data_IF_364904377218
#
_entry.id   IF_364904377218
#
_cell.length_a   1.000
_cell.length_b   1.000
_cell.length_c   1.000
_cell.angle_alpha   90.00
_cell.angle_beta   90.00
_cell.angle_gamma   90.00
#
_symmetry.space_group_name_H-M   'P 1'
#
loop_
_entity.id
_entity.type
_entity.pdbx_description
1 polymer ?
#
# COMPACT_ATOMS: atom_id res chain seq x y z
N UNK A 1 -103.95 4.54 3.27
CA UNK A 1 -103.82 5.80 3.71
C UNK A 1 -102.52 5.64 4.93
N UNK A 2 -101.46 6.14 5.10
CA UNK A 2 -100.52 6.73 5.58
C UNK A 2 -99.06 6.27 4.72
N UNK A 3 -97.87 6.50 5.16
CA UNK A 3 -97.30 8.04 5.12
C UNK A 3 -96.09 8.80 4.38
N UNK A 4 -95.75 10.04 4.36
CA UNK A 4 -94.39 10.05 4.20
C UNK A 4 -93.22 9.96 5.02
N UNK A 5 -91.94 10.40 5.00
CA UNK A 5 -91.32 10.58 3.89
C UNK A 5 -89.99 10.24 4.87
N UNK A 6 -88.58 10.59 3.84
CA UNK A 6 -87.50 11.09 4.59
C UNK A 6 -86.42 10.53 5.41
N UNK A 7 -85.15 10.50 4.98
CA UNK A 7 -84.16 11.34 5.64
C UNK A 7 -82.85 10.22 6.16
N UNK A 8 -81.77 10.17 6.07
CA UNK A 8 -80.82 10.72 6.85
C UNK A 8 -79.85 9.89 7.55
N UNK A 9 -78.79 9.69 7.20
CA UNK A 9 -77.41 9.50 7.74
C UNK A 9 -76.90 9.46 8.51
N UNK A 10 -75.63 8.77 8.46
CA UNK A 10 -74.30 8.39 9.75
C UNK A 10 -74.40 6.70 9.77
N UNK A 11 -72.79 6.46 10.20
CA UNK A 11 -72.21 5.31 10.78
C UNK A 11 -71.07 4.61 10.02
N UNK A 12 -70.04 5.53 9.73
CA UNK A 12 -68.49 5.92 10.14
C UNK A 12 -67.88 4.15 10.57
N UNK A 13 -66.75 4.85 10.22
CA UNK A 13 -65.65 3.99 10.27
C UNK A 13 -65.52 2.30 9.86
N UNK A 14 -64.61 2.24 8.81
CA UNK A 14 -63.38 1.63 8.28
C UNK A 14 -62.40 1.96 7.39
N UNK A 15 -61.73 3.22 8.00
CA UNK A 15 -60.70 3.63 7.15
C UNK A 15 -59.53 2.57 8.06
N UNK A 16 -58.62 2.14 6.82
CA UNK A 16 -57.26 2.12 7.17
C UNK A 16 -57.22 0.43 7.85
N UNK A 17 -57.25 -0.53 7.14
CA UNK A 17 -56.06 -1.68 7.49
C UNK A 17 -55.43 -2.59 6.27
N UNK A 18 -55.47 -2.07 5.38
CA UNK A 18 -54.82 -2.43 4.59
C UNK A 18 -53.20 -2.04 4.91
N UNK A 19 -52.53 -2.66 6.11
CA UNK A 19 -51.13 -2.46 6.71
C UNK A 19 -50.28 -2.43 5.72
N UNK A 20 -49.44 -1.48 5.22
CA UNK A 20 -48.28 -1.36 4.84
C UNK A 20 -47.48 -2.81 5.38
N UNK A 21 -47.39 -3.58 3.79
CA UNK A 21 -46.88 -4.58 3.93
C UNK A 21 -44.93 -3.94 3.68
N UNK A 22 -43.98 -4.35 4.20
CA UNK A 22 -43.00 -3.73 4.60
C UNK A 22 -42.41 -4.09 2.80
N UNK A 23 -42.22 -3.31 1.80
CA UNK A 23 -42.23 -3.17 0.74
C UNK A 23 -40.62 -3.40 0.51
N UNK A 24 -40.30 -4.40 0.24
CA UNK A 24 -38.64 -4.67 0.60
C UNK A 24 -38.05 -3.65 -0.78
N UNK A 25 -37.33 -2.43 -0.32
CA UNK A 25 -36.26 -1.53 -1.04
C UNK A 25 -35.92 -1.86 -2.67
N UNK A 26 -36.87 -1.86 -3.58
CA UNK A 26 -36.12 -2.32 -5.33
C UNK A 26 -35.12 -1.15 -4.87
N UNK A 27 -34.03 -1.77 -5.02
CA UNK A 27 -32.69 -0.91 -5.24
C UNK A 27 -33.18 -0.33 -6.72
N UNK A 28 -33.08 1.57 -6.82
CA UNK A 28 -33.34 1.95 -7.97
C UNK A 28 -31.91 1.84 -9.48
N UNK A 29 -32.21 0.81 -10.32
CA UNK A 29 -31.71 0.37 -11.65
C UNK A 29 -30.54 0.74 -11.73
N UNK A 30 -29.88 1.69 -11.37
CA UNK A 30 -28.28 2.20 -11.77
C UNK A 30 -27.33 2.61 -10.95
N UNK A 31 -27.38 2.24 -9.78
CA UNK A 31 -26.23 1.73 -9.22
C UNK A 31 -25.19 1.13 -9.35
N UNK A 32 -24.44 1.36 -10.07
CA UNK A 32 -23.36 0.62 -10.11
C UNK A 32 -22.69 0.59 -9.25
N UNK A 33 -22.23 -0.62 -8.20
CA UNK A 33 -21.86 -0.62 -7.54
C UNK A 33 -20.33 -0.86 -7.83
N UNK A 34 -19.09 0.32 -7.53
CA UNK A 34 -17.86 0.28 -7.50
C UNK A 34 -17.23 -0.67 -7.03
N UNK A 35 -16.45 -1.59 -7.39
CA UNK A 35 -15.49 -3.18 -6.01
C UNK A 35 -14.07 -1.69 -6.51
N UNK A 36 -13.77 -1.77 -5.49
CA UNK A 36 -12.10 -0.96 -4.99
C UNK A 36 -11.26 -2.23 -3.92
N UNK A 37 -10.25 -2.33 -4.64
CA UNK A 37 -9.43 -3.16 -3.77
C UNK A 37 -8.34 -2.51 -3.96
N UNK A 38 -6.96 -2.76 -2.80
CA UNK A 38 -6.10 -1.82 -2.38
C UNK A 38 -5.08 -2.62 -1.01
N UNK A 39 -3.48 -2.44 -2.20
CA UNK A 39 -2.90 -3.02 -1.01
C UNK A 39 -1.84 -1.98 -0.88
N UNK A 40 -1.04 -1.87 0.67
CA UNK A 40 -0.19 -1.09 0.50
C UNK A 40 0.99 -1.87 1.14
N UNK A 41 2.09 -1.24 0.60
CA UNK A 41 3.54 -2.33 0.94
C UNK A 41 4.51 -1.36 1.74
N UNK A 42 5.51 -1.58 2.78
CA UNK A 42 6.44 -0.83 3.44
C UNK A 42 8.06 -0.57 2.59
N UNK A 43 8.17 -1.26 2.10
CA UNK A 43 9.28 -1.56 0.78
C UNK A 43 8.49 -1.81 -0.40
N UNK A 44 9.39 -1.54 -1.80
CA UNK A 44 9.82 -2.65 -3.04
C UNK A 44 11.26 -2.00 -3.33
N UNK A 45 11.82 -3.26 -3.85
CA UNK A 45 12.90 -3.03 -4.21
C UNK A 45 12.98 -3.99 -5.87
N UNK A 46 13.04 -3.19 -6.41
CA UNK A 46 13.10 -4.33 -7.75
C UNK A 46 13.72 -3.62 -9.08
N UNK A 47 14.29 -3.95 -10.12
CA UNK A 47 14.26 -3.13 -11.65
C UNK A 47 13.58 -3.06 -12.26
N UNK A 48 14.30 -1.78 -13.22
CA UNK A 48 13.56 -1.45 -14.39
C UNK A 48 12.27 -2.40 -15.17
N UNK A 49 13.23 -3.76 -15.40
CA UNK A 49 12.21 -4.49 -16.18
C UNK A 49 10.92 -5.15 -15.12
N UNK A 50 11.66 -5.18 -13.80
CA UNK A 50 10.21 -4.79 -13.02
C UNK A 50 8.86 -4.36 -13.43
N UNK A 51 9.18 -2.95 -13.26
CA UNK A 51 8.64 -1.80 -13.37
C UNK A 51 7.80 -2.10 -14.82
N UNK A 52 8.64 -1.95 -15.97
CA UNK A 52 7.91 -2.67 -17.34
C UNK A 52 6.95 -3.72 -16.94
N UNK A 53 7.68 -4.79 -16.67
CA UNK A 53 6.53 -6.12 -16.27
C UNK A 53 5.17 -5.55 -15.46
N UNK A 54 4.95 -4.73 -14.57
CA UNK A 54 3.88 -4.32 -14.18
C UNK A 54 2.90 -3.37 -15.20
N UNK A 55 3.71 -2.55 -16.00
CA UNK A 55 3.21 -2.12 -17.09
C UNK A 55 2.35 -2.62 -18.29
N UNK A 56 3.43 -3.83 -18.77
CA UNK A 56 3.03 -5.09 -19.11
C UNK A 56 1.23 -5.77 -19.42
N UNK A 57 1.77 -5.89 -17.78
CA UNK A 57 0.27 -6.57 -17.45
C UNK A 57 -0.79 -5.45 -16.91
N UNK A 58 -0.78 -4.09 -17.00
CA UNK A 58 -1.77 -3.29 -16.71
C UNK A 58 -2.24 -3.22 -17.94
N UNK A 59 -1.46 -2.86 -19.29
CA UNK A 59 -1.54 -2.60 -20.76
C UNK A 59 -2.37 -4.21 -20.95
N UNK A 60 -2.20 -5.01 -20.82
CA UNK A 60 -2.45 -6.20 -21.48
C UNK A 60 -4.01 -6.78 -21.40
N UNK A 61 -4.13 -6.20 -19.90
CA UNK A 61 -5.21 -6.30 -19.10
C UNK A 61 -6.61 -5.39 -19.53
N UNK A 62 -5.93 -4.02 -19.61
CA UNK A 62 -6.63 -3.07 -20.45
C UNK A 62 -7.16 -2.80 -21.62
N UNK A 63 -5.71 -3.49 -22.35
CA UNK A 63 -6.43 -3.50 -24.17
C UNK A 63 -7.66 -4.89 -24.38
N UNK A 64 -7.70 -5.62 -23.64
CA UNK A 64 -8.83 -7.01 -23.27
C UNK A 64 -9.91 -6.11 -22.94
N UNK A 65 -10.56 -5.11 -22.01
CA UNK A 65 -11.36 -4.30 -21.23
C UNK A 65 -11.70 -3.38 -22.67
N UNK A 66 -10.48 -2.86 -23.06
CA UNK A 66 -11.20 -1.81 -24.22
C UNK A 66 -11.66 -2.74 -25.66
N UNK A 67 -10.94 -4.09 -25.80
CA UNK A 67 -11.43 -4.59 -27.14
C UNK A 67 -13.07 -5.17 -26.83
N UNK A 68 -13.41 -5.30 -25.31
CA UNK A 68 -14.48 -5.57 -25.16
C UNK A 68 -15.55 -4.50 -25.20
N UNK A 69 -15.00 -3.53 -24.84
CA UNK A 69 -15.73 -2.12 -24.76
C UNK A 69 -16.51 -1.74 -26.15
N UNK A 70 -15.20 -1.65 -26.61
CA UNK A 70 -15.35 -1.10 -28.56
C UNK A 70 -16.64 -1.83 -29.09
N UNK A 71 -16.86 -3.59 -28.87
CA UNK A 71 -17.54 -4.33 -29.41
C UNK A 71 -18.85 -4.07 -28.98
N UNK A 72 -19.23 -3.81 -27.74
CA UNK A 72 -20.38 -3.39 -27.13
C UNK A 72 -21.31 -2.33 -27.40
N UNK A 73 -20.33 -1.35 -28.20
CA UNK A 73 -20.63 0.46 -28.46
C UNK A 73 -21.87 0.18 -29.48
N UNK A 74 -23.09 1.08 -28.94
CA UNK A 74 -24.53 0.80 -29.93
C UNK A 74 -24.26 2.23 -30.80
N UNK A 75 -24.82 2.36 -32.06
CA UNK A 75 -25.11 3.39 -32.85
C UNK A 75 -24.47 3.48 -33.91
N UNK A 76 -24.11 4.61 -34.96
CA UNK A 76 -23.46 4.91 -36.26
C UNK A 76 -21.93 4.86 -35.76
N UNK A 77 -21.43 4.53 -37.26
CA UNK A 77 -20.01 4.42 -37.28
C UNK A 77 -19.07 6.05 -36.85
N UNK A 78 -20.15 7.24 -36.82
CA UNK A 78 -19.25 8.29 -36.80
C UNK A 78 -19.22 8.49 -35.21
N UNK A 79 -19.78 7.76 -34.63
CA UNK A 79 -20.40 7.75 -32.85
C UNK A 79 -19.41 6.90 -32.49
N UNK A 80 -19.26 5.54 -32.72
CA UNK A 80 -18.53 4.55 -32.61
C UNK A 80 -17.28 5.11 -32.59
N UNK A 81 -16.48 5.68 -33.32
CA UNK A 81 -15.40 6.38 -33.63
C UNK A 81 -14.63 7.07 -32.78
N UNK A 82 -15.53 8.49 -32.15
CA UNK A 82 -15.48 9.24 -31.24
C UNK A 82 -15.52 8.17 -29.76
N UNK A 83 -16.35 7.59 -29.44
CA UNK A 83 -16.61 6.77 -28.19
C UNK A 83 -15.33 5.91 -27.97
N UNK A 84 -14.56 5.31 -29.15
CA UNK A 84 -13.75 4.62 -28.90
C UNK A 84 -12.36 4.96 -28.71
N UNK A 85 -12.11 6.38 -29.61
CA UNK A 85 -11.09 7.22 -29.34
C UNK A 85 -10.91 7.72 -27.71
N UNK A 86 -12.26 7.87 -26.94
CA UNK A 86 -12.33 8.19 -25.88
C UNK A 86 -12.03 7.18 -24.91
N UNK A 87 -12.35 6.22 -24.82
CA UNK A 87 -12.04 5.00 -24.23
C UNK A 87 -10.53 4.70 -24.18
N UNK A 88 -10.16 4.24 -25.67
CA UNK A 88 -8.56 4.59 -25.72
C UNK A 88 -7.65 5.68 -24.51
N UNK A 89 -8.16 6.68 -24.82
CA UNK A 89 -7.59 7.36 -24.28
C UNK A 89 -7.80 7.57 -22.44
N UNK A 90 -8.75 7.24 -22.42
CA UNK A 90 -9.14 6.41 -20.60
C UNK A 90 -8.57 5.46 -20.81
N UNK A 91 -8.41 4.71 -21.19
CA UNK A 91 -7.77 2.79 -20.83
C UNK A 91 -6.42 3.41 -20.65
N UNK A 92 -5.80 4.11 -21.65
CA UNK A 92 -4.26 3.82 -21.78
C UNK A 92 -3.72 4.25 -20.52
N UNK A 93 -2.68 4.25 -20.44
CA UNK A 93 -1.31 3.82 -19.09
C UNK A 93 -0.53 4.79 -19.51
N UNK A 94 -0.66 5.96 -18.42
CA UNK A 94 0.71 6.36 -18.12
C UNK A 94 1.21 6.65 -17.09
N UNK A 95 2.61 6.87 -17.56
CA UNK A 95 3.82 6.68 -15.84
C UNK A 95 4.23 8.01 -15.67
N UNK A 96 4.12 8.70 -14.84
CA UNK A 96 4.67 10.02 -14.50
C UNK A 96 6.40 9.59 -13.26
N UNK A 97 7.38 10.19 -13.44
CA UNK A 97 8.55 9.79 -12.73
C UNK A 97 8.75 11.74 -12.17
N UNK A 98 8.77 11.54 -10.83
CA UNK A 98 9.73 12.83 -10.19
C UNK A 98 11.01 11.87 -9.62
N UNK A 99 12.15 12.94 -9.90
CA UNK A 99 13.82 12.89 -9.82
C UNK A 99 13.83 14.39 -9.15
N UNK A 100 15.01 13.58 -8.19
CA UNK A 100 15.75 14.59 -7.36
C UNK A 100 16.73 15.81 -7.90
N UNK A 101 17.01 15.04 -9.42
CA UNK A 101 17.78 16.14 -10.04
C UNK A 101 17.35 17.53 -11.05
N UNK A 102 16.93 18.41 -10.14
CA UNK A 102 16.28 19.48 -11.12
C UNK A 102 14.52 19.75 -10.56
N UNK A 103 14.18 18.30 -9.57
CA UNK A 103 12.47 18.33 -9.76
C UNK A 103 11.74 18.82 -11.00
N UNK A 104 12.18 17.54 -11.73
CA UNK A 104 11.24 17.46 -12.75
C UNK A 104 10.68 16.05 -12.94
N UNK A 105 9.36 16.55 -13.37
CA UNK A 105 8.44 15.43 -13.24
C UNK A 105 8.01 15.62 -15.05
N UNK A 106 8.21 13.82 -15.26
CA UNK A 106 8.31 13.29 -16.61
C UNK A 106 7.15 12.35 -17.09
N UNK A 107 6.20 12.71 -17.64
CA UNK A 107 5.14 12.32 -18.04
C UNK A 107 5.29 11.65 -19.53
N UNK A 108 5.09 10.13 -19.66
CA UNK A 108 5.28 9.46 -21.19
C UNK A 108 5.10 7.86 -20.72
N UNK A 109 5.43 7.31 -21.84
CA UNK A 109 5.92 5.79 -21.39
C UNK A 109 7.07 5.22 -20.51
N UNK A 110 6.99 4.67 -19.73
CA UNK A 110 7.79 4.34 -18.59
C UNK A 110 9.38 4.16 -19.07
N UNK A 111 9.43 3.48 -20.16
CA UNK A 111 10.83 3.25 -20.94
C UNK A 111 11.75 4.47 -21.05
N UNK A 112 10.65 5.83 -21.82
CA UNK A 112 11.34 6.54 -22.23
C UNK A 112 11.92 7.41 -21.26
N UNK A 113 10.98 7.62 -20.13
CA UNK A 113 11.43 8.27 -18.88
C UNK A 113 12.55 7.58 -18.46
N UNK A 114 12.83 6.21 -17.68
CA UNK A 114 13.60 5.90 -16.94
C UNK A 114 14.66 5.76 -18.14
N UNK A 115 14.85 6.29 -19.38
CA UNK A 115 16.29 6.12 -20.04
C UNK A 115 16.85 7.81 -19.92
N UNK A 116 15.73 8.73 -19.17
CA UNK A 116 16.08 10.26 -19.61
C UNK A 116 16.95 10.11 -18.32
N UNK A 117 16.10 9.82 -17.22
CA UNK A 117 16.36 9.63 -15.86
C UNK A 117 17.37 8.75 -15.12
N UNK A 118 18.44 9.80 -14.25
CA UNK A 118 19.03 8.56 -13.24
C UNK A 118 18.16 7.87 -12.22
N UNK A 119 18.07 6.48 -11.94
CA UNK A 119 17.68 5.52 -11.63
C UNK A 119 17.60 6.05 -9.84
N UNK A 120 18.99 6.27 -9.47
CA UNK A 120 19.33 6.66 -8.14
C UNK A 120 18.83 8.15 -7.68
N UNK A 121 18.52 8.74 -8.54
CA UNK A 121 17.31 9.95 -8.07
C UNK A 121 16.16 10.25 -7.99
N UNK A 122 15.39 8.94 -8.61
CA UNK A 122 14.18 8.66 -8.82
C UNK A 122 13.35 8.73 -7.07
N UNK A 123 12.61 9.98 -7.05
CA UNK A 123 11.30 10.06 -5.49
C UNK A 123 10.69 8.99 -5.76
N UNK A 124 9.67 9.30 -6.44
CA UNK A 124 8.53 8.52 -7.32
C UNK A 124 7.84 8.47 -8.39
N UNK A 125 7.18 7.31 -8.19
CA UNK A 125 6.72 6.14 -9.83
C UNK A 125 5.37 6.20 -9.30
N UNK A 126 4.65 6.98 -10.61
CA UNK A 126 3.16 6.98 -10.33
C UNK A 126 2.94 6.17 -11.72
N UNK A 127 2.30 5.12 -12.24
CA UNK A 127 1.74 4.40 -12.79
C UNK A 127 -0.01 4.55 -12.75
N UNK A 128 -0.49 4.93 -13.56
CA UNK A 128 -1.94 4.90 -13.45
C UNK A 128 -2.50 4.91 -15.38
N UNK A 129 -3.70 4.56 -15.77
CA UNK A 129 -4.61 4.84 -16.58
C UNK A 129 -5.44 6.24 -16.67
N UNK A 130 -5.57 7.15 -17.49
CA UNK A 130 -5.45 8.49 -17.47
C UNK A 130 -7.35 7.88 -17.36
N UNK A 131 -7.96 8.29 -15.89
CA UNK A 131 -8.99 8.14 -15.63
C UNK A 131 -9.10 9.72 -15.25
N UNK A 132 -9.40 10.19 -16.88
CA UNK A 132 -10.20 11.67 -16.95
C UNK A 132 -12.12 11.33 -17.58
N UNK A 133 -12.26 10.38 -17.40
CA UNK A 133 -13.62 9.88 -17.85
C UNK A 133 -14.18 9.55 -16.25
N UNK A 134 -15.67 10.40 -16.60
CA UNK A 134 -16.56 10.88 -15.49
C UNK A 134 -16.41 9.60 -14.46
N UNK A 135 -16.20 9.45 -13.11
CA UNK A 135 -16.72 8.33 -12.29
C UNK A 135 -18.05 7.51 -12.62
N UNK A 136 -18.89 8.22 -13.43
CA UNK A 136 -19.98 7.69 -14.07
C UNK A 136 -20.18 6.66 -15.09
N UNK A 137 -19.06 6.59 -15.79
CA UNK A 137 -19.11 5.71 -16.85
C UNK A 137 -18.68 4.15 -17.01
N UNK A 138 -18.26 3.91 -15.02
CA UNK A 138 -17.80 2.69 -14.46
C UNK A 138 -16.21 2.10 -15.66
N UNK A 139 -15.86 3.19 -15.91
CA UNK A 139 -14.74 2.34 -16.95
C UNK A 139 -13.28 2.45 -15.42
N UNK A 140 -13.10 0.78 -15.46
CA UNK A 140 -11.76 0.21 -14.72
C UNK A 140 -10.58 1.08 -14.24
N UNK A 141 -9.94 1.74 -12.92
CA UNK A 141 -8.41 2.41 -12.91
C UNK A 141 -7.81 1.46 -12.19
N UNK A 142 -6.18 1.54 -12.39
CA UNK A 142 -5.98 0.97 -11.87
C UNK A 142 -4.73 2.08 -11.62
N UNK A 143 -4.16 2.52 -10.29
CA UNK A 143 -3.08 3.43 -10.03
C UNK A 143 -2.32 2.61 -9.26
N UNK A 144 -1.20 2.65 -9.53
CA UNK A 144 0.87 2.06 -8.58
C UNK A 144 0.96 3.06 -8.21
N UNK A 145 1.41 3.64 -7.01
CA UNK A 145 2.06 4.63 -6.77
C UNK A 145 3.29 3.90 -5.62
N UNK A 146 4.39 4.47 -6.51
CA UNK A 146 5.85 4.23 -5.50
C UNK A 146 6.60 5.67 -5.16
N UNK A 147 7.04 5.64 -3.81
CA UNK A 147 7.69 6.72 -3.28
C UNK A 147 8.62 6.35 -2.18
N UNK A 148 9.58 7.00 -2.48
CA UNK A 148 10.94 7.51 -1.79
C UNK A 148 10.72 8.65 -0.34
N UNK A 149 10.57 8.31 0.60
CA UNK A 149 10.83 9.18 1.75
C UNK A 149 10.79 9.05 3.05
N UNK A 150 10.90 9.50 3.65
CA UNK A 150 11.43 9.15 5.56
C UNK A 150 9.88 8.70 6.13
N UNK A 151 8.78 9.55 5.45
CA UNK A 151 7.72 9.58 6.21
C UNK A 151 6.25 8.98 5.75
N UNK A 152 6.59 8.24 4.78
CA UNK A 152 5.76 6.96 3.96
C UNK A 152 5.68 6.00 4.54
N UNK A 153 4.62 5.90 5.71
CA UNK A 153 4.53 4.90 6.31
C UNK A 153 3.44 3.40 5.06
N UNK A 154 3.47 4.14 3.89
CA UNK A 154 2.84 2.88 3.06
C UNK A 154 3.63 3.65 1.62
N UNK A 155 5.16 3.49 1.56
CA UNK A 155 5.51 3.98 -0.02
C UNK A 155 4.76 3.30 -0.96
N UNK A 156 4.54 1.91 -0.89
CA UNK A 156 3.97 1.55 -1.93
C UNK A 156 2.31 1.13 -2.11
N UNK A 157 1.87 1.86 -3.17
CA UNK A 157 0.30 1.91 -2.92
C UNK A 157 -0.02 1.28 -4.41
N UNK A 158 -1.12 0.17 -4.18
CA UNK A 158 -1.89 -0.67 -5.34
C UNK A 158 -3.16 0.14 -5.20
N UNK A 159 -3.94 0.58 -6.31
CA UNK A 159 -5.27 0.57 -6.16
C UNK A 159 -5.91 0.54 -7.04
N UNK A 160 -6.89 -0.56 -7.44
CA UNK A 160 -7.38 -1.51 -8.28
C UNK A 160 -9.09 -1.09 -8.11
N UNK A 161 -9.49 -0.14 -9.14
CA UNK A 161 -11.12 0.10 -8.96
C UNK A 161 -11.95 -0.25 -10.33
N UNK A 162 -13.28 -0.57 -10.43
CA UNK A 162 -14.25 -1.20 -11.39
C UNK A 162 -15.07 -1.91 -11.20
N UNK A 163 -16.09 -1.93 -12.01
CA UNK A 163 -17.65 -2.54 -12.07
C UNK A 163 -17.38 -3.65 -11.75
N UNK A 164 -16.69 -4.89 -12.58
CA UNK A 164 -16.51 -6.06 -12.67
C UNK A 164 -15.73 -6.70 -11.09
N UNK A 165 -16.21 -7.28 -10.10
CA UNK A 165 -15.53 -7.62 -9.30
C UNK A 165 -14.39 -8.80 -9.81
N UNK A 166 -14.89 -9.51 -10.79
CA UNK A 166 -13.87 -10.59 -10.99
C UNK A 166 -12.81 -10.28 -11.39
N UNK A 167 -13.01 -9.28 -12.45
CA UNK A 167 -11.72 -8.32 -13.02
C UNK A 167 -10.79 -7.47 -12.06
N UNK A 168 -11.71 -7.15 -11.42
CA UNK A 168 -10.96 -6.65 -10.27
C UNK A 168 -9.92 -7.13 -9.01
N UNK A 169 -10.73 -8.56 -9.06
CA UNK A 169 -10.14 -9.40 -8.04
C UNK A 169 -9.08 -10.19 -8.96
N UNK A 170 -8.86 -10.33 -9.78
CA UNK A 170 -7.40 -11.50 -10.92
C UNK A 170 -6.92 -9.98 -11.20
N UNK A 171 -7.77 -9.19 -11.58
CA UNK A 171 -5.75 -7.76 -11.53
C UNK A 171 -5.17 -7.21 -10.50
N UNK A 172 -6.30 -7.35 -9.38
CA UNK A 172 -5.35 -6.92 -8.07
C UNK A 172 -4.44 -7.77 -7.07
N UNK A 173 -4.72 -9.49 -7.61
CA UNK A 173 -3.97 -10.25 -7.47
C UNK A 173 -2.78 -11.02 -8.18
N UNK A 174 -2.71 -10.81 -9.25
CA UNK A 174 -2.06 -10.00 -9.86
C UNK A 174 -0.79 -9.76 -10.35
N UNK A 175 -1.41 -8.27 -9.75
CA UNK A 175 -0.19 -7.33 -9.71
C UNK A 175 -0.30 -7.15 -8.27
N UNK A 176 -0.47 -7.32 -7.53
CA UNK A 176 0.20 -7.49 -5.54
C UNK A 176 0.80 -9.03 -5.52
N UNK A 177 0.68 -9.53 -6.23
CA UNK A 177 1.85 -10.93 -6.48
C UNK A 177 3.07 -10.25 -6.61
N UNK A 178 2.89 -9.79 -8.20
CA UNK A 178 4.64 -9.25 -8.47
C UNK A 178 5.02 -8.26 -7.62
N UNK A 179 4.04 -7.27 -7.03
CA UNK A 179 4.96 -6.76 -6.13
C UNK A 179 5.64 -7.28 -4.58
N UNK A 180 4.62 -8.02 -4.17
CA UNK A 180 5.19 -8.68 -3.45
C UNK A 180 6.05 -9.50 -3.40
N UNK A 181 6.17 -10.08 -4.71
CA UNK A 181 7.90 -11.06 -4.98
C UNK A 181 9.04 -10.51 -4.97
N UNK A 182 9.16 -8.92 -4.63
CA UNK A 182 9.79 -7.93 -4.57
C UNK A 182 10.35 -7.50 -3.42
N UNK A 183 9.11 -7.32 -2.48
CA UNK A 183 9.76 -7.21 -1.47
C UNK A 183 10.62 -7.37 -0.29
N UNK A 184 11.84 -6.84 -0.22
CA UNK A 184 12.67 -6.87 0.48
C UNK A 184 13.11 -7.34 1.84
N UNK A 185 13.77 -8.70 1.97
CA UNK A 185 13.25 -9.43 3.61
C UNK A 185 13.30 -8.25 4.54
N UNK A 186 14.80 -6.98 4.44
CA UNK A 186 14.59 -5.89 5.42
C UNK A 186 12.79 -5.51 5.73
N UNK A 187 12.40 -5.25 4.92
CA UNK A 187 11.17 -4.55 5.06
C UNK A 187 10.40 -5.16 6.85
N UNK A 188 10.74 -5.72 7.25
CA UNK A 188 10.47 -6.09 8.48
C UNK A 188 11.23 -5.08 9.48
N UNK A 189 12.62 -4.42 9.60
CA UNK A 189 12.67 -3.29 9.87
C UNK A 189 12.27 -2.03 10.31
N UNK A 190 11.55 -1.62 9.15
CA UNK A 190 11.03 -0.57 9.00
C UNK A 190 9.64 -0.59 9.68
N UNK A 191 9.16 -1.66 10.41
CA UNK A 191 8.03 -1.84 11.51
C UNK A 191 8.74 -1.21 12.86
N UNK A 192 7.58 -0.52 13.75
CA UNK A 192 7.92 0.19 14.77
C UNK A 192 8.26 -1.18 16.32
N UNK A 193 7.59 -1.97 15.75
CA UNK A 193 7.79 -3.36 16.72
C UNK A 193 9.05 -3.97 16.05
N UNK A 194 9.54 -3.85 15.05
CA UNK A 194 11.00 -4.53 14.65
C UNK A 194 12.27 -3.45 15.77
N UNK A 195 11.92 -2.31 15.49
CA UNK A 195 12.66 -1.26 16.23
C UNK A 195 12.81 -1.76 17.65
N UNK A 196 11.56 -1.40 18.19
CA UNK A 196 11.24 -2.58 19.71
C UNK A 196 11.87 -3.75 20.19
N UNK A 197 11.76 -4.95 18.92
CA UNK A 197 12.49 -5.93 19.53
C UNK A 197 13.79 -5.77 19.44
N UNK A 198 14.51 -5.36 18.38
CA UNK A 198 16.03 -4.96 18.36
C UNK A 198 16.53 -3.82 19.64
N UNK A 199 15.95 -3.34 19.91
CA UNK A 199 16.07 -2.55 21.56
C UNK A 199 15.92 -3.56 22.31
N UNK A 200 15.28 -4.00 22.88
CA UNK A 200 14.77 -5.32 23.86
C UNK A 200 15.87 -6.68 23.94
N UNK A 201 16.28 -6.55 22.12
CA UNK A 201 17.54 -8.15 22.25
C UNK A 201 18.72 -6.90 22.67
N UNK A 202 19.20 -5.78 21.99
CA UNK A 202 20.19 -5.31 22.73
C UNK A 202 19.90 -4.86 24.26
N UNK A 203 19.10 -4.61 24.74
CA UNK A 203 19.30 -4.60 26.69
C UNK A 203 19.35 -5.42 27.09
N UNK A 204 18.89 -6.96 26.27
CA UNK A 204 18.83 -8.24 27.31
C UNK A 204 20.27 -8.51 27.17
N UNK A 205 20.68 -7.98 26.37
CA UNK A 205 22.39 -8.93 25.83
C UNK A 205 23.00 -7.97 26.79
N UNK A 206 22.85 -6.48 26.94
CA UNK A 206 23.73 -5.90 27.56
C UNK A 206 23.12 -6.16 29.12
N UNK A 207 22.37 -6.64 29.43
CA UNK A 207 21.52 -7.17 31.08
C UNK A 207 22.71 -8.13 31.63
N UNK A 208 22.66 -9.49 30.58
CA UNK A 208 23.33 -10.66 30.77
C UNK A 208 24.74 -10.41 30.82
N UNK A 209 25.42 -9.64 29.70
CA UNK A 209 26.69 -9.30 29.75
C UNK A 209 27.16 -8.50 30.68
N UNK A 210 26.25 -7.72 31.61
CA UNK A 210 26.80 -7.15 33.29
C UNK A 210 26.45 -7.79 34.45
N UNK A 211 25.87 -8.50 33.57
CA UNK A 211 25.36 -9.66 34.95
C UNK A 211 26.06 -10.91 35.11
N UNK A 212 26.66 -11.14 33.95
CA UNK A 212 27.20 -13.25 33.85
C UNK A 212 28.53 -12.64 34.28
N UNK A 213 29.62 -11.42 34.51
CA UNK A 213 30.58 -11.25 35.44
C UNK A 213 30.65 -10.80 36.63
N UNK A 214 29.62 -10.59 37.38
CA UNK A 214 29.35 -9.71 38.24
C UNK A 214 29.71 -11.04 39.53
N UNK A 215 30.42 -11.43 40.43
CA UNK A 215 30.11 -12.94 41.87
C UNK A 215 28.19 -12.15 42.31
N UNK A 216 28.16 -12.96 41.63
CA UNK A 216 26.76 -13.40 42.38
C UNK A 216 26.63 -12.53 43.92
N UNK A 217 26.34 -11.63 44.44
CA UNK A 217 26.00 -11.01 45.53
C UNK A 217 25.03 -11.62 45.97
N UNK A 218 25.19 -12.78 46.92
CA UNK A 218 23.62 -13.62 47.67
C UNK A 218 22.62 -12.52 48.28
N UNK A 219 22.68 -11.28 47.87
CA UNK A 219 21.05 -10.13 48.26
C UNK A 219 20.68 -9.62 47.17
N UNK A 220 21.31 -9.88 46.03
CA UNK A 220 19.84 -9.66 44.93
C UNK A 220 18.93 -10.07 44.56
N UNK A 221 18.13 -9.53 45.30
CA UNK A 221 16.69 -10.42 45.08
C UNK A 221 16.55 -10.85 43.42
N UNK A 222 16.04 -11.95 43.41
CA UNK A 222 15.77 -12.27 42.13
C UNK A 222 14.60 -11.45 41.24
N UNK A 223 13.28 -11.20 41.94
CA UNK A 223 12.61 -9.99 42.00
C UNK A 223 12.64 -8.86 41.21
N UNK A 224 13.91 -8.14 42.24
CA UNK A 224 13.96 -7.03 41.50
C UNK A 224 15.01 -6.61 40.47
N UNK A 225 15.51 -7.86 40.45
CA UNK A 225 16.35 -8.22 39.08
C UNK A 225 16.07 -8.48 38.20
N UNK A 226 14.68 -9.28 37.90
CA UNK A 226 13.98 -9.49 36.91
C UNK A 226 12.86 -8.23 36.34
N UNK A 227 12.40 -7.57 37.95
CA UNK A 227 11.62 -6.04 37.52
C UNK A 227 12.22 -5.21 37.48
N UNK A 228 13.97 -4.77 37.20
CA UNK A 228 14.39 -4.01 37.02
C UNK A 228 15.08 -4.33 34.91
N UNK A 229 14.70 -5.44 35.01
CA UNK A 229 15.41 -6.15 33.27
C UNK A 229 14.09 -5.75 32.81
N UNK A 230 12.66 -6.34 33.34
CA UNK A 230 11.49 -5.79 32.71
C UNK A 230 11.42 -3.93 32.06
N UNK A 231 11.73 -3.59 33.24
CA UNK A 231 11.72 -2.31 32.92
C UNK A 231 12.67 -1.91 32.51
N UNK A 232 13.64 -2.13 32.25
CA UNK A 232 14.84 -2.22 30.91
C UNK A 232 14.51 -2.33 29.41
N UNK A 233 13.82 -3.79 29.48
CA UNK A 233 13.68 -4.66 28.32
C UNK A 233 12.11 -3.76 27.88
N UNK A 234 11.29 -2.79 28.85
CA UNK A 234 10.26 -2.34 27.92
C UNK A 234 10.26 -0.89 27.85
N UNK A 235 11.08 -0.21 28.75
CA UNK A 235 11.51 0.93 28.87
C UNK A 235 12.90 0.91 27.11
N UNK A 236 13.86 0.16 27.31
CA UNK A 236 14.73 0.03 26.09
C UNK A 236 14.05 -0.09 25.08
N UNK A 237 12.73 -0.85 24.83
CA UNK A 237 12.16 -1.19 23.38
C UNK A 237 11.63 -0.21 23.34
N UNK A 238 10.93 0.85 24.24
CA UNK A 238 10.14 2.56 23.21
C UNK A 238 11.11 2.91 23.24
N UNK A 239 12.64 3.27 23.61
CA UNK A 239 13.56 4.56 23.44
C UNK A 239 13.92 4.23 22.33
N UNK A 240 14.37 2.52 22.16
CA UNK A 240 14.85 1.89 20.59
C UNK A 240 13.71 2.53 19.87
N UNK A 241 12.40 2.16 19.85
CA UNK A 241 11.76 2.74 19.36
C UNK A 241 10.92 3.92 18.51
N UNK A 242 11.61 4.94 19.49
CA UNK A 242 11.98 6.51 19.31
C UNK A 242 13.32 6.70 18.58
N UNK A 243 14.45 5.86 19.07
CA UNK A 243 15.69 6.34 17.96
C UNK A 243 16.17 5.69 16.93
N UNK A 244 15.96 4.28 17.32
CA UNK A 244 16.49 3.73 16.01
C UNK A 244 15.40 3.20 15.10
N UNK A 245 13.85 3.32 14.99
CA UNK A 245 13.25 3.71 13.80
C UNK A 245 13.52 4.86 12.88
N UNK A 246 13.65 5.81 12.77
CA UNK A 246 13.81 7.14 12.56
C UNK A 246 15.40 7.16 11.85
N UNK A 247 15.87 6.28 12.15
CA UNK A 247 17.26 5.90 11.83
C UNK A 247 17.34 4.79 10.84
N UNK A 248 16.59 3.61 10.72
CA UNK A 248 16.12 2.81 9.81
C UNK A 248 15.60 3.33 8.52
N UNK A 249 15.14 4.41 9.00
CA UNK A 249 13.62 5.19 7.91
C UNK A 249 14.74 5.44 7.09
N UNK A 250 15.85 6.39 7.34
CA UNK A 250 16.88 6.74 6.99
C UNK A 250 17.65 6.28 5.86
N UNK A 251 18.60 5.26 6.95
CA UNK A 251 19.29 4.47 5.91
C UNK A 251 18.93 3.19 4.95
N UNK A 252 17.77 2.74 5.12
CA UNK A 252 17.00 1.62 4.47
C UNK A 252 15.78 2.36 3.49
N UNK A 253 16.05 2.47 2.03
CA UNK A 253 15.28 2.76 1.43
C UNK A 253 14.22 2.08 1.45
N UNK A 254 12.91 2.88 1.27
CA UNK A 254 11.14 2.41 1.12
C UNK A 254 11.11 1.92 -0.51
N UNK A 255 11.56 2.33 -0.94
CA UNK A 255 11.33 2.79 -2.83
C UNK A 255 13.31 2.48 -3.04
N UNK A 256 13.11 1.64 -3.92
CA UNK A 256 14.57 1.91 -5.13
C UNK A 256 14.44 0.87 -6.09
N UNK A 257 15.19 1.45 -7.60
CA UNK A 257 15.05 0.78 -8.28
C UNK A 257 16.98 0.61 -8.70
N UNK A 258 17.38 -0.69 -9.05
CA UNK A 258 18.50 -1.21 -9.19
C UNK A 258 18.53 -1.31 -10.36
N UNK A 259 20.24 -1.03 -10.79
CA UNK A 259 20.84 -1.67 -12.17
C UNK A 259 20.75 -3.16 -11.97
N UNK A 260 21.04 -3.35 -13.40
CA UNK A 260 21.97 -4.42 -12.95
C UNK A 260 23.40 -4.72 -12.51
N UNK A 261 23.24 -6.18 -12.09
CA UNK A 261 24.65 -6.10 -11.43
C UNK A 261 24.70 -5.53 -9.76
N UNK A 262 23.90 -4.35 -9.49
CA UNK A 262 24.03 -3.53 -8.41
C UNK A 262 23.26 -4.40 -6.93
N UNK A 263 23.66 -4.19 -5.80
CA UNK A 263 23.12 -4.15 -4.89
C UNK A 263 22.69 -3.05 -4.20
N UNK A 264 21.55 -3.84 -3.35
CA UNK A 264 20.48 -2.83 -3.26
C UNK A 264 21.25 -1.68 -1.99
N UNK A 265 20.80 -0.46 -1.92
CA UNK A 265 21.30 0.45 -1.27
C UNK A 265 21.02 0.10 0.71
N UNK A 266 19.42 -0.94 0.65
CA UNK A 266 19.28 -1.23 1.63
C UNK A 266 20.02 -2.47 2.31
N UNK A 267 20.69 -3.11 1.51
CA UNK A 267 21.33 -4.22 1.88
C UNK A 267 22.56 -3.87 2.25
N UNK A 268 23.38 -2.89 1.29
CA UNK A 268 24.71 -2.62 1.72
C UNK A 268 24.78 -1.51 3.07
N UNK A 269 23.84 -0.58 2.93
CA UNK A 269 23.38 0.03 4.45
C UNK A 269 23.44 -1.13 5.98
N UNK A 270 23.06 -2.22 5.50
CA UNK A 270 22.48 -3.20 6.73
C UNK A 270 24.40 -4.15 6.80
N UNK A 271 24.54 -4.34 5.93
CA UNK A 271 25.65 -4.60 5.68
C UNK A 271 27.24 -4.09 6.50
N UNK A 272 26.81 -2.54 5.93
CA UNK A 272 27.62 -1.99 6.83
C UNK A 272 27.51 -1.60 8.71
N UNK A 273 26.31 -1.30 8.58
CA UNK A 273 26.13 -1.94 10.18
C UNK A 273 26.05 -2.28 10.45
N UNK A 274 25.92 -3.81 10.23
CA UNK A 274 26.31 -4.87 11.27
C UNK A 274 28.24 -5.02 11.07
N UNK A 275 28.86 -4.37 10.35
CA UNK A 275 30.16 -4.61 9.92
C UNK A 275 30.88 -3.82 10.98
N UNK A 276 30.60 -2.68 11.67
CA UNK A 276 30.47 -1.64 12.24
C UNK A 276 30.21 -1.75 13.80
N UNK A 277 29.27 -3.05 13.84
CA UNK A 277 28.47 -2.90 15.00
C UNK A 277 29.59 -3.94 15.52
N UNK A 278 29.83 -5.30 14.64
CA UNK A 278 30.76 -6.31 15.32
C UNK A 278 32.12 -5.79 15.13
N UNK A 279 32.66 -4.75 14.93
CA UNK A 279 33.65 -4.01 14.94
C UNK A 279 33.95 -3.32 16.41
N UNK A 280 32.83 -2.70 16.53
CA UNK A 280 32.62 -2.06 18.08
C UNK A 280 32.59 -2.75 18.75
N UNK A 281 32.39 -3.96 19.53
CA UNK A 281 32.27 -5.47 19.86
C UNK A 281 33.29 -6.45 20.17
N UNK A 282 33.68 -6.07 19.27
CA UNK A 282 35.73 -6.88 18.61
C UNK A 282 36.26 -5.71 19.97
N UNK A 283 36.29 -4.22 19.15
CA UNK A 283 37.14 -3.49 20.51
C UNK A 283 36.69 -3.68 21.80
N UNK A 284 35.61 -3.48 22.20
CA UNK A 284 35.33 -3.17 23.33
C UNK A 284 35.66 -4.61 23.95
N UNK A 285 35.24 -6.21 23.74
CA UNK A 285 35.50 -7.44 24.36
C UNK A 285 37.25 -7.26 24.15
N UNK A 286 37.96 -7.05 23.38
CA UNK A 286 39.58 -6.67 23.89
C UNK A 286 39.87 -5.49 24.96
N UNK A 287 39.44 -4.66 24.96
CA UNK A 287 39.58 -3.70 25.92
C UNK A 287 39.51 -4.11 27.40
N UNK A 288 37.87 -4.75 27.14
CA UNK A 288 38.01 -5.19 28.53
C UNK A 288 38.99 -6.86 29.23
N UNK A 289 39.61 -7.21 27.96
CA UNK A 289 40.56 -8.44 28.54
C UNK A 289 41.67 -8.46 28.56
N UNK A 290 41.99 -6.63 28.59
CA UNK A 290 43.32 -5.72 29.23
C UNK A 290 42.92 -5.39 30.41
#
# INVERSE_FOLDING_TARGET
>A
MSEQPEREVVGAELADAAGDLPTYPRDSPSQSVRVTREVRLRAWVGRRDNLDRLVTIMQDSLSKVYDDAVRSLPGDDRMRRREAEHLLDALSVSSSIDARSGNIERTGTLDRILAEVDVRDVRRVRIRNSGSYDDEHGIPTIELTMKSGMDEAWPVTLKVTGVDRQWVGGMYDTLSAELRARMPWWTWLRQGRASMAVGAVCTLAFFFWRYAGSPADDRADASIVLTFALVCLVGGGFISAFALNPFFRILIPCFEIVEPGETPRGRKALTIAVGAASFFIGVAGLLLAL
#
